data_IF_846589270085
#
_entry.id   IF_846589270085
#
_cell.length_a   1.000
_cell.length_b   1.000
_cell.length_c   1.000
_cell.angle_alpha   90.00
_cell.angle_beta   90.00
_cell.angle_gamma   90.00
#
_symmetry.space_group_name_H-M   'P 1'
#
loop_
_entity.id
_entity.type
_entity.pdbx_description
1 polymer ?
#
# COMPACT_ATOMS: atom_id res chain seq x y z
N UNK A 1 9.82 10.58 -1.06
CA UNK A 1 9.38 10.07 -0.11
C UNK A 1 8.57 8.44 -0.53
N UNK A 2 8.66 7.29 -0.32
CA UNK A 2 7.57 6.26 -1.30
C UNK A 2 7.02 5.39 0.08
N UNK A 3 5.79 5.27 -0.27
CA UNK A 3 4.86 4.62 0.77
C UNK A 3 4.65 3.08 0.61
N UNK A 4 4.86 2.58 1.31
CA UNK A 4 4.70 1.00 0.96
C UNK A 4 3.02 0.42 1.10
N UNK A 5 2.30 0.02 0.61
CA UNK A 5 1.37 -0.79 0.36
C UNK A 5 1.41 -1.90 0.49
N UNK A 6 1.08 -2.75 1.60
CA UNK A 6 1.40 -4.22 1.62
C UNK A 6 0.33 -5.00 1.97
N UNK A 7 0.09 -6.30 0.79
CA UNK A 7 -1.90 -7.00 0.84
C UNK A 7 -0.62 -8.46 1.54
N UNK A 8 -1.62 -9.14 2.21
CA UNK A 8 -1.04 -10.48 2.35
C UNK A 8 -0.98 -11.56 1.40
N UNK A 9 -1.68 -11.22 0.03
CA UNK A 9 -1.45 -12.01 -1.20
C UNK A 9 -0.77 -10.77 -2.14
N UNK A 10 -1.00 -11.58 -3.48
CA UNK A 10 -0.30 -10.65 -4.61
C UNK A 10 -0.94 -9.31 -4.47
N UNK A 11 -0.09 -8.17 -4.74
CA UNK A 11 -0.89 -7.18 -5.26
C UNK A 11 -1.74 -6.85 -6.39
N UNK A 12 -2.68 -6.41 -6.59
CA UNK A 12 -3.71 -5.92 -7.39
C UNK A 12 -2.36 -5.24 -8.88
N UNK A 13 -2.73 -5.35 -9.59
CA UNK A 13 -1.99 -4.70 -11.08
C UNK A 13 -2.01 -3.48 -10.97
N UNK A 14 -3.05 -2.42 -10.77
CA UNK A 14 -3.16 -1.29 -10.73
C UNK A 14 -1.79 -0.35 -9.83
N UNK A 15 -2.00 -0.98 -8.64
CA UNK A 15 -0.66 -0.94 -7.82
C UNK A 15 0.17 -0.72 -8.13
N UNK A 16 1.02 -1.50 -9.25
CA UNK A 16 2.58 -1.62 -9.13
C UNK A 16 2.62 -0.10 -10.25
N UNK A 17 2.00 0.42 -10.85
CA UNK A 17 1.85 1.22 -11.62
C UNK A 17 1.94 3.08 -11.16
N UNK A 18 2.08 3.11 -9.75
CA UNK A 18 1.44 4.27 -9.17
C UNK A 18 3.08 4.84 -8.67
N UNK A 19 3.50 6.11 -9.20
CA UNK A 19 4.72 6.69 -8.87
C UNK A 19 4.57 7.33 -7.12
N UNK A 20 5.63 6.79 -6.17
CA UNK A 20 5.75 6.83 -5.04
C UNK A 20 5.41 5.86 -4.20
N UNK A 21 4.85 4.84 -4.81
CA UNK A 21 3.56 3.79 -3.95
C UNK A 21 4.71 2.29 -4.48
N UNK A 22 5.17 1.84 -3.51
CA UNK A 22 5.69 0.40 -3.59
C UNK A 22 4.36 -0.42 -2.92
N UNK A 23 4.13 -1.61 -4.16
CA UNK A 23 2.84 -2.30 -3.52
C UNK A 23 3.74 -3.99 -3.47
N UNK A 24 3.42 -4.50 -2.18
CA UNK A 24 4.07 -5.67 -1.61
C UNK A 24 3.81 -6.64 -1.46
N UNK A 25 3.97 -7.93 -1.40
CA UNK A 25 3.55 -8.89 -0.31
C UNK A 25 3.91 -8.86 0.81
N UNK A 26 3.48 -9.63 1.66
CA UNK A 26 3.52 -9.37 3.45
C UNK A 26 4.64 -10.38 3.23
N UNK A 27 5.24 -11.49 2.69
CA UNK A 27 6.17 -12.66 2.33
C UNK A 27 7.55 -11.87 1.87
N UNK A 28 7.52 -10.77 0.98
CA UNK A 28 8.04 -9.83 0.19
C UNK A 28 9.02 -8.91 1.27
N UNK A 29 8.76 -9.03 2.56
CA UNK A 29 9.18 -7.80 3.26
C UNK A 29 9.95 -7.97 4.26
N UNK A 30 11.03 -7.43 4.13
CA UNK A 30 12.36 -7.93 5.16
C UNK A 30 12.59 -7.17 6.08
N UNK A 31 12.42 -5.93 5.91
CA UNK A 31 12.21 -4.69 7.22
C UNK A 31 10.77 -3.71 6.88
N UNK A 32 10.35 -3.22 7.85
CA UNK A 32 9.67 -1.94 7.88
C UNK A 32 10.55 -0.94 8.34
N UNK A 33 11.16 -1.09 9.17
CA UNK A 33 12.08 -0.26 10.04
C UNK A 33 12.14 1.13 9.45
N UNK A 34 11.69 2.25 9.75
CA UNK A 34 11.95 3.82 9.18
C UNK A 34 11.08 3.93 7.69
N UNK A 35 9.97 2.69 7.55
CA UNK A 35 9.52 3.17 5.87
C UNK A 35 8.00 3.58 6.37
N UNK A 36 7.17 3.95 5.91
CA UNK A 36 6.15 4.05 5.90
C UNK A 36 4.67 3.89 5.36
N UNK A 37 4.55 2.99 5.45
CA UNK A 37 3.65 1.38 5.42
C UNK A 37 2.16 1.34 5.87
N UNK A 38 1.36 0.66 4.91
CA UNK A 38 -0.22 0.40 5.03
C UNK A 38 -0.54 -1.12 4.86
N UNK A 39 -0.97 -1.95 5.31
CA UNK A 39 -1.36 -2.84 4.94
C UNK A 39 -3.08 -3.25 5.17
N UNK A 40 -3.13 -3.89 3.65
CA UNK A 40 -4.70 -3.99 2.87
C UNK A 40 -5.66 -5.00 3.74
N UNK A 41 -6.54 -4.99 4.47
CA UNK A 41 -7.69 -6.02 4.60
C UNK A 41 -7.23 -6.98 5.61
N UNK A 42 -5.89 -6.69 5.99
CA UNK A 42 -4.97 -7.71 7.02
C UNK A 42 -4.88 -7.07 8.68
N UNK A 43 -6.08 -6.76 9.45
CA UNK A 43 -5.37 -6.42 10.68
C UNK A 43 -4.81 -7.15 11.41
N UNK A 44 -4.78 -8.82 11.73
CA UNK A 44 -3.46 -9.24 12.25
C UNK A 44 -1.97 -9.08 11.31
N UNK A 45 -2.23 -9.00 10.45
CA UNK A 45 -0.66 -8.17 9.78
C UNK A 45 -0.40 -6.87 10.23
N UNK A 46 -1.11 -6.02 9.94
CA UNK A 46 -0.48 -5.10 10.21
C UNK A 46 -0.46 -4.69 12.06
N UNK A 47 -1.02 -5.39 12.96
CA UNK A 47 -0.93 -5.58 14.44
C UNK A 47 0.64 -5.92 14.21
N UNK A 48 0.90 -7.20 13.93
CA UNK A 48 2.59 -7.55 13.91
C UNK A 48 3.49 -6.87 13.02
N UNK A 49 3.02 -5.91 11.92
CA UNK A 49 4.14 -5.02 11.98
C UNK A 49 3.78 -3.73 12.17
N UNK A 50 3.11 -3.48 13.11
CA UNK A 50 3.20 -2.14 13.66
C UNK A 50 2.33 -0.68 13.31
N UNK A 51 2.17 -1.05 12.08
CA UNK A 51 1.46 -0.28 10.94
C UNK A 51 -0.03 -0.14 10.40
N UNK A 52 -0.35 0.92 10.13
CA UNK A 52 -2.13 1.54 10.18
C UNK A 52 -2.35 0.18 9.03
N UNK A 53 -3.67 -0.23 9.32
CA UNK A 53 -4.36 -0.51 8.43
C UNK A 53 -5.57 -0.15 7.59
N UNK A 54 -5.75 -0.51 5.72
CA UNK A 54 -6.76 0.00 5.57
C UNK A 54 -7.45 -1.12 4.76
N UNK A 55 -8.95 -0.88 4.78
CA UNK A 55 -9.90 -1.69 4.67
C UNK A 55 -10.04 -1.43 2.59
N UNK A 56 -10.33 -2.69 2.09
CA UNK A 56 -10.26 -2.82 0.54
C UNK A 56 -11.34 -1.23 -0.08
N UNK A 57 -11.88 -1.29 0.61
CA UNK A 57 -12.73 -0.11 0.10
C UNK A 57 -12.07 1.22 0.27
N UNK A 58 -10.70 1.87 1.45
CA UNK A 58 -10.66 2.55 2.01
C UNK A 58 -9.00 2.84 1.10
N UNK A 59 -8.69 1.33 0.24
CA UNK A 59 -7.37 1.06 -0.36
C UNK A 59 -7.27 1.78 -1.88
N UNK A 60 -8.70 1.72 -2.04
CA UNK A 60 -9.28 1.63 -3.40
C UNK A 60 -9.30 3.54 -3.70
N UNK A 61 -9.63 3.95 -2.99
CA UNK A 61 -10.47 5.27 -2.65
C UNK A 61 -8.88 5.80 -2.50
N UNK A 62 -7.68 5.57 -1.71
CA UNK A 62 -6.37 6.11 -2.11
C UNK A 62 -6.26 5.92 -3.06
N UNK A 63 -6.46 4.96 -3.87
CA UNK A 63 -5.84 4.23 -5.21
C UNK A 63 -6.30 5.44 -6.49
N UNK A 64 -7.73 5.76 -6.34
CA UNK A 64 -8.23 6.74 -7.17
C UNK A 64 -7.92 8.25 -6.95
N UNK A 65 -7.44 8.70 -5.75
CA UNK A 65 -6.92 10.02 -5.48
C UNK A 65 -5.62 9.80 -6.10
N UNK A 66 -5.27 9.06 -5.46
CA UNK A 66 -3.21 9.16 -5.97
C UNK A 66 -3.40 9.05 -7.95
N UNK A 67 -4.07 7.83 -8.39
CA UNK A 67 -4.39 8.80 -10.14
C UNK A 67 -4.48 9.65 -10.28
N UNK A 68 -5.70 10.51 -9.88
CA UNK A 68 -6.04 11.95 -9.83
C UNK A 68 -4.98 12.57 -9.76
N UNK A 69 -4.32 12.52 -8.47
CA UNK A 69 -3.22 14.03 -8.52
C UNK A 69 -2.01 13.63 -8.86
N UNK A 70 -1.96 12.26 -9.68
CA UNK A 70 -0.82 12.07 -10.62
C UNK A 70 -1.38 12.20 -12.05
N UNK A 71 -2.58 11.95 -12.38
CA UNK A 71 -3.34 12.38 -13.47
C UNK A 71 -3.41 13.61 -13.96
N UNK A 72 -3.30 14.82 -12.72
CA UNK A 72 -3.34 16.41 -13.05
C UNK A 72 -2.26 16.99 -13.37
N UNK A 73 -1.36 16.48 -13.15
CA UNK A 73 0.61 16.92 -13.05
C UNK A 73 0.97 17.33 -14.56
N UNK A 74 -0.25 16.52 -15.57
CA UNK A 74 -0.09 16.75 -16.77
C UNK A 74 -0.25 18.38 -17.69
#
# INVERSE_FOLDING_TARGET
MEIYIIFRGEPPPEWRQIPGIKAVKADELDTIEGRFALVVGDEELARRLGVGVLTEEEAWELLQHLKRQLGAAQ
#
